data_IF_833879842955
#
_entry.id   IF_833879842955
#
_cell.length_a   1.000
_cell.length_b   1.000
_cell.length_c   1.000
_cell.angle_alpha   90.00
_cell.angle_beta   90.00
_cell.angle_gamma   90.00
#
_symmetry.space_group_name_H-M   'P 1'
#
loop_
_entity.id
_entity.type
_entity.pdbx_description
1 polymer ?
#
# COMPACT_ATOMS: atom_id res chain seq x y z
N UNK A 1 3.85 20.26 -19.72
CA UNK A 1 3.40 19.27 -19.88
C UNK A 1 3.94 18.06 -19.81
N UNK A 2 3.20 17.03 -18.80
CA UNK A 2 4.20 16.28 -18.07
C UNK A 2 2.89 14.99 -17.79
N UNK A 3 3.01 14.32 -19.25
CA UNK A 3 2.28 13.48 -19.90
C UNK A 3 3.00 11.95 -19.70
N UNK A 4 3.58 11.46 -18.17
CA UNK A 4 4.18 9.96 -18.43
C UNK A 4 3.75 9.04 -17.30
N UNK A 5 3.34 8.62 -17.32
CA UNK A 5 2.73 7.40 -16.32
C UNK A 5 2.70 6.91 -15.17
N UNK A 6 4.25 7.25 -14.59
CA UNK A 6 4.64 5.92 -13.87
C UNK A 6 4.87 6.98 -12.43
N UNK A 7 4.55 7.77 -11.59
CA UNK A 7 4.65 7.84 -10.08
C UNK A 7 3.75 7.10 -9.07
N UNK A 8 3.84 6.01 -9.41
CA UNK A 8 3.28 4.98 -8.43
C UNK A 8 4.33 3.76 -8.30
N UNK A 9 4.80 3.72 -7.25
CA UNK A 9 5.39 2.16 -7.41
C UNK A 9 4.58 0.84 -7.26
N UNK A 10 3.74 0.60 -8.84
CA UNK A 10 3.10 0.01 -9.10
C UNK A 10 4.34 -1.20 -9.71
N UNK A 11 4.57 -2.19 -8.66
CA UNK A 11 4.96 -3.50 -9.44
C UNK A 11 4.82 -4.79 -7.90
N UNK A 12 3.23 -3.97 -7.96
CA UNK A 12 1.82 -5.19 -7.49
C UNK A 12 1.92 -5.83 -8.89
N UNK A 13 2.30 -6.30 -9.86
CA UNK A 13 1.75 -7.40 -11.03
C UNK A 13 1.09 -8.84 -9.75
N UNK A 14 -0.12 -8.21 -9.02
CA UNK A 14 -1.04 -10.03 -8.98
C UNK A 14 -1.56 -10.04 -10.27
N UNK A 15 -0.97 -10.41 -11.04
CA UNK A 15 -0.96 -11.09 -12.75
C UNK A 15 -1.82 -12.58 -11.84
N UNK A 16 -1.27 -13.30 -10.69
CA UNK A 16 -1.53 -14.30 -10.91
C UNK A 16 -3.06 -14.70 -10.16
N UNK A 17 -4.15 -13.85 -10.33
CA UNK A 17 -5.58 -13.82 -9.45
C UNK A 17 -6.51 -13.05 -10.43
N UNK A 18 -6.35 -13.13 -11.89
CA UNK A 18 -7.59 -13.08 -12.64
C UNK A 18 -9.03 -13.88 -11.73
N UNK A 19 -9.68 -12.65 -10.81
CA UNK A 19 -10.66 -13.20 -9.99
C UNK A 19 -11.71 -14.14 -11.16
N UNK A 20 -11.89 -15.32 -10.82
CA UNK A 20 -12.64 -16.22 -11.76
C UNK A 20 -14.00 -15.07 -11.73
N UNK A 21 -14.76 -14.90 -12.62
CA UNK A 21 -16.11 -14.12 -12.45
C UNK A 21 -16.76 -14.54 -11.26
N UNK A 22 -16.95 -13.80 -10.20
CA UNK A 22 -17.59 -13.73 -8.80
C UNK A 22 -18.85 -13.96 -9.16
N UNK A 23 -19.74 -14.65 -10.24
CA UNK A 23 -21.18 -14.45 -10.67
C UNK A 23 -22.32 -14.83 -9.80
N UNK A 24 -21.94 -15.50 -9.01
CA UNK A 24 -22.61 -15.44 -7.60
C UNK A 24 -23.22 -14.46 -6.86
N UNK A 25 -21.58 -13.75 -6.28
CA UNK A 25 -21.64 -12.64 -5.78
C UNK A 25 -22.33 -11.09 -6.54
N UNK A 26 -21.81 -11.17 -7.92
CA UNK A 26 -22.32 -10.02 -8.24
C UNK A 26 -24.15 -9.54 -8.10
N UNK A 27 -24.83 -10.98 -8.28
CA UNK A 27 -26.09 -10.80 -8.43
C UNK A 27 -26.91 -10.22 -7.17
N UNK A 28 -26.02 -11.19 -5.46
CA UNK A 28 -26.32 -10.72 -4.14
C UNK A 28 -25.61 -9.07 -3.87
N UNK A 29 -24.73 -8.90 -4.64
CA UNK A 29 -24.25 -7.25 -4.51
C UNK A 29 -25.28 -6.32 -4.99
N UNK A 30 -25.78 -6.42 -5.84
CA UNK A 30 -27.05 -5.72 -7.18
C UNK A 30 -27.86 -5.70 -6.26
N UNK A 31 -28.73 -6.81 -5.85
CA UNK A 31 -30.08 -6.63 -4.82
C UNK A 31 -29.88 -6.12 -3.67
N UNK A 32 -28.62 -5.86 -2.79
CA UNK A 32 -28.27 -5.24 -1.50
C UNK A 32 -28.37 -3.99 -1.43
N UNK A 33 -27.43 -3.25 -2.73
CA UNK A 33 -27.25 -1.73 -2.78
C UNK A 33 -28.16 -1.19 -3.85
N UNK A 34 -28.97 -0.19 -3.21
CA UNK A 34 -29.53 0.64 -4.27
C UNK A 34 -29.12 1.48 -5.40
N UNK A 35 -28.91 0.47 -6.53
CA UNK A 35 -27.75 1.29 -8.01
C UNK A 35 -29.07 1.38 -8.30
N UNK A 36 -28.73 2.76 -9.04
CA UNK A 36 -29.59 3.67 -10.11
C UNK A 36 -29.83 2.29 -11.27
N UNK A 37 -31.16 1.97 -11.39
CA UNK A 37 -32.06 0.93 -12.26
C UNK A 37 -31.45 1.00 -14.12
N UNK A 38 -30.19 1.69 -13.94
CA UNK A 38 -30.60 1.75 -15.33
C UNK A 38 -29.01 2.23 -15.97
N UNK A 39 -27.72 1.40 -15.13
CA UNK A 39 -26.74 1.62 -15.44
C UNK A 39 -26.08 0.47 -14.86
N UNK A 40 -25.40 -0.34 -15.50
CA UNK A 40 -24.18 -1.31 -15.78
C UNK A 40 -22.78 -1.19 -15.33
N UNK A 41 -23.00 -1.12 -14.08
CA UNK A 41 -21.85 -0.01 -13.25
C UNK A 41 -20.62 -1.43 -12.66
N UNK A 42 -19.41 -1.63 -13.45
CA UNK A 42 -18.69 -2.31 -13.13
C UNK A 42 -18.31 -2.53 -11.62
N UNK A 43 -17.86 -3.85 -11.54
CA UNK A 43 -17.82 -4.26 -10.07
C UNK A 43 -16.59 -3.58 -9.51
N UNK A 44 -15.54 -3.08 -9.73
CA UNK A 44 -14.69 -2.44 -9.39
C UNK A 44 -14.84 -1.01 -8.96
N UNK A 45 -15.58 -0.60 -9.96
CA UNK A 45 -16.14 0.85 -9.47
C UNK A 45 -17.30 0.97 -8.47
N UNK A 46 -17.70 -0.40 -8.65
CA UNK A 46 -19.16 0.02 -7.19
C UNK A 46 -18.63 -0.52 -5.81
N UNK A 47 -17.44 -1.45 -5.81
CA UNK A 47 -17.15 -1.23 -4.81
C UNK A 47 -16.07 -0.28 -4.16
N UNK A 48 -15.58 0.19 -4.85
CA UNK A 48 -14.49 1.56 -4.46
C UNK A 48 -15.90 2.59 -3.98
N UNK A 49 -16.91 3.02 -4.95
CA UNK A 49 -17.62 4.01 -4.14
C UNK A 49 -18.37 3.53 -3.01
N UNK A 50 -18.77 2.49 -3.05
CA UNK A 50 -18.81 1.51 -1.53
C UNK A 50 -17.72 1.75 -0.40
N UNK A 51 -16.63 1.72 -0.99
CA UNK A 51 -15.53 2.18 0.32
C UNK A 51 -15.03 3.28 0.63
N UNK A 52 -15.26 4.17 -0.16
CA UNK A 52 -15.09 5.56 -0.22
C UNK A 52 -16.34 6.59 0.38
N UNK A 53 -17.82 6.04 0.60
CA UNK A 53 -18.96 6.89 0.92
C UNK A 53 -18.38 7.46 2.26
N UNK A 54 -18.34 6.55 3.17
CA UNK A 54 -18.65 6.81 4.34
C UNK A 54 -17.58 7.85 5.09
N UNK A 55 -17.64 8.08 5.94
CA UNK A 55 -16.57 9.19 6.76
C UNK A 55 -15.48 8.07 7.56
N UNK A 56 -14.20 8.71 7.44
CA UNK A 56 -13.44 7.56 7.97
C UNK A 56 -13.44 7.79 9.61
N UNK A 57 -13.78 8.61 10.23
CA UNK A 57 -14.51 8.73 11.95
C UNK A 57 -15.43 7.65 11.78
N UNK A 58 -16.62 7.89 11.15
CA UNK A 58 -17.58 6.83 11.35
C UNK A 58 -17.10 4.99 11.26
N UNK A 59 -16.38 4.82 10.30
CA UNK A 59 -15.80 3.58 10.22
C UNK A 59 -14.57 3.51 11.59
N UNK A 60 -14.06 4.11 11.71
CA UNK A 60 -12.56 3.92 12.70
C UNK A 60 -13.77 3.74 14.16
N UNK A 61 -15.11 4.42 14.59
CA UNK A 61 -16.11 3.99 15.53
C UNK A 61 -16.58 2.51 15.45
N UNK A 62 -16.91 2.53 14.36
CA UNK A 62 -17.67 0.69 14.00
C UNK A 62 -16.74 -0.06 14.25
N UNK A 63 -15.39 0.15 13.84
CA UNK A 63 -14.34 -0.81 14.23
C UNK A 63 -14.17 -1.27 15.58
N UNK A 64 -14.24 -0.15 16.29
CA UNK A 64 -14.04 0.11 17.62
C UNK A 64 -14.99 -1.02 18.19
N UNK A 65 -15.93 -0.98 17.84
CA UNK A 65 -17.51 -1.76 18.46
C UNK A 65 -16.99 -3.35 17.51
N UNK A 66 -16.50 -3.81 17.02
CA UNK A 66 -16.07 -5.08 16.26
C UNK A 66 -14.85 -6.00 17.92
N UNK A 67 -14.97 -6.83 18.22
CA UNK A 67 -14.42 -8.07 18.25
C UNK A 67 -13.48 -8.76 18.15
N UNK A 68 -12.31 -7.77 17.18
CA UNK A 68 -11.14 -8.31 16.26
C UNK A 68 -9.96 -8.42 16.97
N UNK A 69 -10.18 -7.60 18.79
CA UNK A 69 -8.88 -7.94 18.98
C UNK A 69 -7.76 -7.33 18.96
N UNK A 70 -7.95 -6.04 17.40
CA UNK A 70 -6.85 -5.61 16.83
C UNK A 70 -7.31 -3.48 17.29
N UNK A 71 -6.38 -2.61 17.30
CA UNK A 71 -6.43 -1.84 17.99
C UNK A 71 -6.96 -0.58 17.03
N UNK A 72 -8.34 0.05 17.99
CA UNK A 72 -8.78 1.01 16.94
C UNK A 72 -8.03 1.91 16.15
N UNK A 73 -8.22 2.40 14.92
CA UNK A 73 -7.38 3.23 14.31
C UNK A 73 -7.65 4.81 14.62
N UNK A 74 -6.61 5.47 15.00
CA UNK A 74 -6.97 7.07 15.54
C UNK A 74 -7.07 7.98 14.05
N UNK A 75 -7.96 9.14 14.21
CA UNK A 75 -7.50 10.12 12.96
C UNK A 75 -6.38 10.72 13.06
N UNK A 76 -5.59 10.44 12.06
CA UNK A 76 -4.38 10.82 11.16
C UNK A 76 -4.50 12.47 10.51
N UNK A 77 -3.55 13.32 10.78
CA UNK A 77 -3.78 14.74 9.79
C UNK A 77 -1.99 14.33 9.06
N UNK A 78 -1.92 14.54 7.76
CA UNK A 78 -1.01 14.64 7.13
C UNK A 78 -0.40 16.16 6.19
N UNK A 79 0.54 15.91 5.56
CA UNK A 79 0.81 17.34 4.61
C UNK A 79 0.82 16.68 3.65
N UNK A 80 1.00 17.53 2.49
CA UNK A 80 1.62 16.91 1.09
C UNK A 80 2.81 16.46 0.65
N UNK A 81 3.39 15.56 0.08
CA UNK A 81 4.48 15.02 0.06
C UNK A 81 4.98 15.89 -1.34
N UNK A 82 6.38 16.61 -0.93
CA UNK A 82 7.48 17.02 -1.71
C UNK A 82 8.52 15.82 -2.39
N UNK A 83 8.34 16.35 -3.96
CA UNK A 83 9.93 15.79 -4.12
C UNK A 83 11.05 16.29 -3.31
N UNK A 84 12.01 15.39 -3.09
CA UNK A 84 13.49 16.32 -2.51
C UNK A 84 13.21 16.75 -0.64
N UNK A 85 11.92 16.66 -0.31
CA UNK A 85 11.59 16.74 1.39
C UNK A 85 12.79 15.82 1.84
N UNK A 86 13.28 16.70 2.91
CA UNK A 86 14.05 15.71 4.10
C UNK A 86 15.51 15.20 3.42
N UNK A 87 16.04 15.54 1.77
CA UNK A 87 17.21 15.17 1.92
C UNK A 87 18.13 16.59 2.40
N UNK A 88 19.58 16.11 2.51
CA UNK A 88 19.87 17.28 2.77
C UNK A 88 20.77 17.62 1.44
N UNK A 89 21.33 19.04 1.64
CA UNK A 89 22.06 19.77 0.49
C UNK A 89 22.83 18.93 0.33
N UNK A 90 22.43 18.62 -1.23
CA UNK A 90 23.46 17.67 -2.41
C UNK A 90 24.45 18.72 -2.79
N UNK A 91 25.46 18.17 -3.17
CA UNK A 91 26.35 18.42 -4.35
C UNK A 91 26.00 18.25 -5.66
N UNK A 92 26.50 19.20 -6.63
CA UNK A 92 25.79 19.04 -7.89
C UNK A 92 25.88 17.62 -8.43
N UNK A 93 27.02 17.00 -8.25
CA UNK A 93 27.47 15.68 -8.65
C UNK A 93 26.52 14.21 -8.14
N UNK A 94 26.59 14.55 -6.78
CA UNK A 94 25.50 13.42 -5.96
C UNK A 94 24.02 14.18 -6.14
N UNK A 95 23.63 15.31 -6.73
CA UNK A 95 22.02 15.47 -7.54
C UNK A 95 21.92 14.81 -8.38
N UNK A 96 22.97 14.73 -9.19
CA UNK A 96 23.37 14.04 -10.67
C UNK A 96 22.95 12.70 -10.74
N UNK A 97 23.79 12.45 -9.91
CA UNK A 97 23.67 10.47 -9.56
C UNK A 97 21.99 10.57 -8.91
N UNK A 98 21.77 11.18 -8.09
CA UNK A 98 20.55 10.62 -7.86
C UNK A 98 19.05 11.08 -8.84
N UNK A 99 19.24 11.94 -9.66
CA UNK A 99 18.06 12.13 -10.44
C UNK A 99 18.52 11.49 -11.48
N UNK A 100 19.68 10.74 -12.03
CA UNK A 100 19.58 10.02 -13.08
C UNK A 100 19.22 8.44 -12.79
N UNK A 101 19.82 8.41 -11.04
CA UNK A 101 19.00 6.61 -10.57
C UNK A 101 17.62 6.90 -10.58
N UNK A 102 17.32 7.88 -10.05
CA UNK A 102 15.56 8.29 -10.03
C UNK A 102 14.94 8.18 -11.44
N UNK A 103 15.46 8.56 -12.58
CA UNK A 103 14.57 8.51 -14.13
C UNK A 103 15.10 7.09 -14.52
N UNK A 104 16.03 6.08 -14.30
CA UNK A 104 16.43 4.85 -14.64
C UNK A 104 15.32 3.93 -13.71
N UNK A 105 14.88 4.06 -12.48
CA UNK A 105 13.94 3.57 -11.53
C UNK A 105 12.43 3.62 -12.42
N UNK A 106 12.16 5.31 -12.80
CA UNK A 106 10.95 5.68 -13.19
C UNK A 106 10.72 4.96 -14.79
N UNK A 107 11.75 4.83 -15.34
CA UNK A 107 11.72 4.00 -17.04
C UNK A 107 11.57 2.74 -17.20
N UNK A 108 11.70 1.85 -15.87
CA UNK A 108 11.31 0.55 -15.53
C UNK A 108 12.87 0.21 -16.00
N UNK A 109 13.60 0.41 -16.13
CA UNK A 109 15.57 -0.11 -16.85
C UNK A 109 16.17 -0.78 -16.08
N UNK A 110 17.14 -1.43 -16.03
CA UNK A 110 17.93 -2.52 -15.28
C UNK A 110 19.21 -1.63 -15.90
N UNK A 111 20.57 -1.17 -14.47
CA UNK A 111 20.91 -0.40 -15.12
C UNK A 111 22.52 -0.81 -13.66
N UNK A 112 23.09 -1.71 -13.92
CA UNK A 112 24.40 -1.94 -12.60
C UNK A 112 25.29 -1.03 -12.71
N UNK A 113 25.55 0.03 -13.85
CA UNK A 113 26.30 1.55 -13.58
C UNK A 113 25.90 2.03 -12.58
N UNK A 114 24.46 2.40 -12.94
CA UNK A 114 23.74 3.34 -11.79
C UNK A 114 23.19 2.83 -10.92
N UNK A 115 23.01 1.63 -10.41
CA UNK A 115 23.10 1.12 -9.54
C UNK A 115 24.06 1.43 -8.29
N UNK A 116 25.20 1.02 -9.07
CA UNK A 116 26.58 0.63 -8.00
C UNK A 116 26.89 2.44 -7.76
N UNK A 117 26.41 3.45 -8.81
CA UNK A 117 26.70 4.59 -8.31
C UNK A 117 26.00 5.05 -7.26
N UNK A 118 24.31 4.43 -7.22
CA UNK A 118 23.85 5.38 -6.36
C UNK A 118 24.07 4.19 -4.75
N UNK A 119 24.01 3.44 -5.00
CA UNK A 119 24.76 2.51 -4.08
C UNK A 119 26.20 2.93 -3.11
N UNK A 120 27.30 3.91 -3.85
CA UNK A 120 27.87 4.69 -3.21
C UNK A 120 27.43 5.60 -2.50
N UNK A 121 26.23 6.58 -3.06
CA UNK A 121 25.78 7.79 -2.83
C UNK A 121 24.98 7.63 -1.50
N UNK A 122 24.29 5.94 -1.51
CA UNK A 122 23.48 5.74 0.01
C UNK A 122 24.43 5.31 1.03
N UNK A 123 26.08 5.31 0.63
CA UNK A 123 26.83 5.06 2.06
C UNK A 123 27.53 6.01 2.08
N UNK A 124 27.44 6.80 1.18
CA UNK A 124 27.87 8.01 1.77
C UNK A 124 26.58 9.03 2.80
N UNK A 125 25.56 9.13 2.51
CA UNK A 125 24.58 9.52 3.16
C UNK A 125 23.22 8.69 3.73
N UNK A 126 24.37 7.72 4.95
CA UNK A 126 23.30 6.42 5.21
C UNK A 126 22.37 6.80 5.94
N UNK A 127 21.83 8.08 6.72
CA UNK A 127 20.92 8.09 7.59
C UNK A 127 19.32 8.52 6.52
N UNK A 128 19.96 8.71 5.37
CA UNK A 128 18.44 9.55 4.70
C UNK A 128 17.68 7.81 3.92
N UNK A 129 16.65 7.83 4.74
CA UNK A 129 15.61 6.74 4.19
C UNK A 129 15.11 6.60 2.41
N UNK A 130 15.50 8.20 2.08
CA UNK A 130 15.21 7.86 0.49
C UNK A 130 16.01 7.33 -0.20
N UNK A 131 16.98 7.39 -0.19
CA UNK A 131 17.95 6.67 -0.85
C UNK A 131 17.97 5.16 -0.24
N UNK A 132 17.36 5.32 1.22
CA UNK A 132 17.82 3.78 1.01
C UNK A 132 16.48 3.15 0.89
N UNK A 133 14.93 3.47 0.24
CA UNK A 133 13.84 3.33 0.13
C UNK A 133 14.21 3.06 -1.38
N UNK A 134 14.46 4.35 -2.23
CA UNK A 134 14.72 4.04 -3.93
C UNK A 134 15.81 3.07 -4.21
N UNK A 135 16.68 2.31 -3.52
CA UNK A 135 17.63 1.47 -3.77
C UNK A 135 17.25 -0.01 -3.48
N UNK A 136 16.30 0.21 -2.68
CA UNK A 136 15.76 -1.30 -1.92
C UNK A 136 14.91 -1.61 -2.83
N UNK A 137 13.86 -0.34 -3.43
CA UNK A 137 12.89 -0.79 -4.35
C UNK A 137 13.80 -1.14 -5.76
N UNK A 138 14.56 -0.94 -6.11
CA UNK A 138 14.99 -1.22 -7.30
C UNK A 138 15.52 -2.03 -7.53
N UNK A 139 15.95 -2.70 -6.09
CA UNK A 139 16.84 -4.31 -5.68
C UNK A 139 15.82 -5.22 -5.58
N UNK A 140 14.58 -5.26 -5.28
CA UNK A 140 13.34 -5.96 -5.17
C UNK A 140 12.48 -6.06 -6.45
N UNK A 141 12.96 -5.50 -7.40
CA UNK A 141 12.44 -5.46 -9.15
C UNK A 141 13.48 -6.17 -9.72
N UNK A 142 14.50 -5.76 -10.21
CA UNK A 142 15.95 -6.53 -10.69
C UNK A 142 16.57 -7.68 -10.07
N UNK A 143 16.79 -7.86 -8.59
CA UNK A 143 17.75 -9.01 -8.01
C UNK A 143 16.41 -9.91 -7.84
N UNK A 144 17.39 -11.48 -7.43
CA UNK A 144 16.91 -11.99 -6.69
C UNK A 144 16.12 -11.67 -5.34
N UNK A 145 14.78 -12.12 -5.01
CA UNK A 145 14.44 -11.71 -3.96
C UNK A 145 15.04 -11.67 -2.17
N UNK A 146 15.97 -12.82 -2.28
CA UNK A 146 15.74 -13.56 -0.95
C UNK A 146 17.95 -12.40 -0.80
N UNK A 147 18.51 -12.04 -1.46
CA UNK A 147 19.31 -10.83 -1.58
C UNK A 147 18.09 -9.44 -1.31
N UNK A 148 17.49 -9.30 -1.94
CA UNK A 148 16.97 -7.87 -1.91
C UNK A 148 16.51 -8.01 -0.42
N UNK A 149 15.55 -8.47 -0.05
CA UNK A 149 15.23 -8.87 1.41
C UNK A 149 16.31 -8.88 2.37
N UNK A 150 17.51 -9.64 2.05
CA UNK A 150 18.51 -9.48 3.05
C UNK A 150 19.02 -8.04 3.22
N UNK A 151 19.14 -7.20 1.97
CA UNK A 151 19.75 -5.98 2.10
C UNK A 151 18.51 -4.91 3.19
N UNK A 152 17.00 -5.16 2.53
CA UNK A 152 16.51 -4.69 3.86
C UNK A 152 16.75 -4.32 5.38
N UNK A 153 16.81 -5.83 5.43
CA UNK A 153 16.68 -6.59 7.11
C UNK A 153 17.62 -5.66 7.12
N UNK A 154 19.13 -5.75 6.46
CA UNK A 154 20.13 -5.49 6.96
C UNK A 154 20.07 -3.64 7.16
N UNK A 155 19.45 -3.44 6.67
CA UNK A 155 19.13 -1.57 7.06
C UNK A 155 18.13 -1.22 7.74
N UNK A 156 17.32 -2.33 8.23
CA UNK A 156 16.30 -2.32 9.18
C UNK A 156 16.83 -2.49 10.33
N UNK A 157 17.94 -3.11 10.40
CA UNK A 157 18.38 -3.42 11.97
C UNK A 157 19.03 -2.25 12.61
N UNK A 158 19.67 -1.22 11.64
CA UNK A 158 20.37 -0.13 11.34
C UNK A 158 19.38 1.29 12.16
N UNK A 159 18.44 1.37 11.17
CA UNK A 159 17.23 2.20 11.21
C UNK A 159 15.89 1.71 11.49
N UNK A 160 15.71 1.14 12.63
CA UNK A 160 14.68 0.25 12.49
C UNK A 160 13.42 1.29 12.84
N UNK A 161 13.53 2.30 12.41
CA UNK A 161 12.24 3.32 12.49
C UNK A 161 12.11 3.72 10.92
N UNK A 162 12.88 3.50 9.81
CA UNK A 162 12.22 3.43 8.51
C UNK A 162 11.36 2.85 7.86
N UNK A 163 10.15 3.11 7.88
CA UNK A 163 8.46 2.89 7.93
C UNK A 163 8.69 2.72 6.25
N UNK A 164 9.26 3.54 5.54
CA UNK A 164 9.32 2.73 3.85
C UNK A 164 9.72 1.72 3.41
N UNK A 165 11.04 1.51 3.95
CA UNK A 165 11.56 0.15 3.98
C UNK A 165 11.33 -0.55 4.72
N UNK A 166 10.57 -0.69 5.63
CA UNK A 166 10.01 -1.69 6.12
C UNK A 166 8.47 -1.92 5.36
N UNK A 167 7.92 -0.89 4.72
CA UNK A 167 6.59 -1.45 4.00
C UNK A 167 6.99 -1.93 2.65
N UNK A 168 8.07 -1.81 2.29
CA UNK A 168 9.03 -2.27 0.97
C UNK A 168 9.21 -3.87 1.49
N UNK A 169 9.84 -4.08 2.29
CA UNK A 169 10.01 -5.31 2.53
C UNK A 169 9.12 -6.32 3.10
N UNK A 170 7.65 -5.75 3.63
CA UNK A 170 6.67 -6.33 4.22
C UNK A 170 5.81 -6.81 2.86
N UNK A 171 5.84 -5.62 2.13
CA UNK A 171 5.11 -5.81 0.61
C UNK A 171 5.83 -7.39 -0.38
N UNK A 172 6.95 -7.55 0.14
CA UNK A 172 7.78 -8.52 -0.03
C UNK A 172 7.46 -9.84 -0.31
N UNK A 173 6.71 -9.90 0.86
CA UNK A 173 5.97 -11.46 1.79
C UNK A 173 4.80 -11.84 0.93
N UNK A 174 4.26 -10.11 0.54
CA UNK A 174 3.10 -10.40 -0.05
C UNK A 174 2.75 -10.83 -1.57
N UNK A 175 4.02 -10.49 -2.47
CA UNK A 175 4.55 -10.85 -3.60
C UNK A 175 5.03 -12.36 -3.90
N UNK A 176 4.36 -12.98 -3.98
CA UNK A 176 5.25 -14.56 -4.92
C UNK A 176 3.92 -15.32 -4.74
N UNK A 177 3.68 -17.00 -6.02
CA UNK A 177 3.28 -17.55 -5.86
C UNK A 177 2.72 -18.29 -4.25
N UNK A 178 3.38 -17.88 -2.90
CA UNK A 178 3.30 -18.21 -1.89
C UNK A 178 3.05 -16.66 -0.79
N UNK A 179 2.10 -17.09 -0.57
CA UNK A 179 1.79 -15.27 0.34
C UNK A 179 2.33 -15.66 1.94
N UNK A 180 3.07 -15.09 2.34
CA UNK A 180 3.90 -15.23 3.85
C UNK A 180 3.07 -14.09 4.77
N UNK A 181 2.15 -14.55 5.22
CA UNK A 181 1.15 -13.34 6.28
C UNK A 181 2.05 -13.67 7.52
N UNK A 182 2.73 -14.52 7.90
CA UNK A 182 3.49 -14.40 9.11
C UNK A 182 4.70 -13.48 8.86
N UNK A 183 5.50 -13.58 8.01
CA UNK A 183 6.66 -13.04 8.24
C UNK A 183 6.43 -10.94 7.48
N UNK A 184 4.98 -10.58 7.31
CA UNK A 184 4.45 -9.67 6.70
C UNK A 184 4.61 -9.10 8.20
N UNK A 185 3.95 -9.68 9.40
CA UNK A 185 3.39 -9.40 10.25
C UNK A 185 4.60 -9.48 11.15
N UNK A 186 5.39 -10.33 11.02
CA UNK A 186 6.77 -9.96 11.97
C UNK A 186 7.53 -8.53 11.68
N UNK A 187 7.74 -8.42 10.23
CA UNK A 187 8.41 -7.28 9.54
C UNK A 187 7.75 -5.92 10.25
N UNK A 188 6.27 -6.29 10.17
CA UNK A 188 5.33 -4.93 10.91
C UNK A 188 5.49 -4.57 12.32
N UNK A 189 6.14 -5.80 12.93
CA UNK A 189 6.25 -5.91 14.69
C UNK A 189 5.05 -5.72 15.34
N UNK A 190 3.87 -6.43 14.52
CA UNK A 190 2.50 -6.47 14.86
C UNK A 190 1.71 -4.79 14.99
N UNK A 191 2.28 -3.68 14.86
CA UNK A 191 2.12 -2.74 14.23
C UNK A 191 0.99 -2.62 13.33
N UNK A 192 -0.14 -3.06 13.09
CA UNK A 192 -1.49 -2.57 11.84
C UNK A 192 -1.85 -1.39 12.11
N UNK A 193 -1.78 -0.48 13.11
CA UNK A 193 -2.16 0.81 12.66
C UNK A 193 -0.60 2.17 12.41
N UNK A 194 -1.26 2.61 12.06
CA UNK A 194 -0.11 3.51 11.17
C UNK A 194 0.29 4.32 12.51
N UNK A 195 -0.41 4.82 13.54
CA UNK A 195 0.05 5.40 14.54
C UNK A 195 0.86 5.06 15.22
N UNK A 196 0.87 3.65 15.85
CA UNK A 196 1.80 3.23 16.26
C UNK A 196 3.16 3.22 16.15
N UNK A 197 3.38 3.74 14.63
CA UNK A 197 4.90 3.80 13.97
C UNK A 197 5.04 5.53 14.37
N UNK A 198 4.34 6.24 14.63
CA UNK A 198 4.67 7.91 14.30
C UNK A 198 5.86 8.02 15.26
N UNK A 199 5.94 7.42 16.70
CA UNK A 199 6.99 7.94 17.87
C UNK A 199 8.24 7.51 17.32
N UNK A 200 8.40 6.52 16.18
CA UNK A 200 9.38 6.03 15.04
C UNK A 200 9.84 7.32 14.26
N UNK A 201 8.74 8.30 13.54
CA UNK A 201 9.15 8.65 12.56
C UNK A 201 10.10 10.01 13.20
N UNK A 202 11.06 10.17 12.00
CA UNK A 202 11.97 11.92 12.30
C UNK A 202 11.21 12.63 11.46
N UNK A 203 10.13 12.90 10.58
CA UNK A 203 9.32 13.58 9.28
C UNK A 203 7.97 13.46 9.94
N UNK A 204 7.38 14.66 9.43
CA UNK A 204 6.52 14.42 9.37
C UNK A 204 5.67 13.43 8.42
N UNK A 205 4.19 13.17 8.92
CA UNK A 205 3.54 11.94 8.00
C UNK A 205 2.98 12.95 7.11
N UNK A 206 3.34 11.89 5.73
CA UNK A 206 2.98 12.77 4.55
C UNK A 206 1.93 11.75 3.93
N UNK A 207 1.11 12.68 2.89
CA UNK A 207 0.21 11.94 2.10
C UNK A 207 0.94 10.50 1.37
N UNK A 208 2.41 11.04 0.81
CA UNK A 208 2.72 9.17 0.23
C UNK A 208 3.02 8.39 1.07
N UNK A 209 2.94 8.54 2.52
CA UNK A 209 3.36 7.46 3.41
C UNK A 209 2.10 7.13 3.85
N UNK A 210 1.06 7.65 4.61
CA UNK A 210 -0.26 7.68 4.38
C UNK A 210 -0.53 6.56 3.51
N UNK A 211 -0.65 6.35 1.91
CA UNK A 211 -1.11 6.28 0.98
C UNK A 211 -0.39 5.02 0.85
N UNK A 212 0.77 4.72 0.87
CA UNK A 212 1.83 3.46 0.74
C UNK A 212 1.47 2.29 2.25
N UNK A 213 0.96 2.99 3.26
CA UNK A 213 0.82 1.75 3.84
C UNK A 213 -0.48 1.47 4.52
N UNK A 214 -1.53 2.40 3.97
CA UNK A 214 -3.06 1.85 4.18
C UNK A 214 -2.92 1.42 2.81
N UNK A 215 -2.12 1.42 1.49
CA UNK A 215 -1.90 0.29 0.45
C UNK A 215 -1.55 -1.27 0.77
N UNK A 216 -0.78 -1.54 1.51
CA UNK A 216 0.08 -2.35 2.16
C UNK A 216 -0.90 -3.36 3.41
N UNK A 217 -1.72 -1.96 3.79
CA UNK A 217 -2.34 -2.86 5.28
C UNK A 217 -3.93 -3.31 4.58
N UNK A 218 -4.54 -2.85 3.68
CA UNK A 218 -5.33 -3.19 2.29
C UNK A 218 -5.35 -4.15 2.20
N UNK A 219 -3.88 -4.89 1.10
CA UNK A 219 -3.47 -6.29 0.75
C UNK A 219 -3.47 -7.06 1.78
N UNK A 220 -2.69 -6.89 3.07
CA UNK A 220 -3.12 -7.85 4.36
C UNK A 220 -4.14 -7.77 4.24
N UNK A 221 -5.17 -6.90 5.04
CA UNK A 221 -6.27 -7.43 5.57
C UNK A 221 -7.61 -8.14 4.49
N UNK A 222 -7.55 -7.69 3.34
CA UNK A 222 -8.22 -8.34 2.16
C UNK A 222 -7.66 -9.95 2.20
N UNK A 223 -6.14 -10.32 2.51
CA UNK A 223 -5.97 -11.37 2.11
C UNK A 223 -6.23 -12.26 3.42
N UNK A 224 -6.15 -11.54 4.52
CA UNK A 224 -6.49 -12.28 5.71
C UNK A 224 -8.50 -12.50 5.99
N UNK A 225 -8.90 -11.91 5.59
CA UNK A 225 -10.54 -12.03 5.15
C UNK A 225 -11.17 -10.76 6.43
N UNK A 226 -10.38 -10.23 7.03
CA UNK A 226 -10.98 -8.93 7.55
C UNK A 226 -11.26 -7.65 6.77
N UNK A 227 -12.76 -7.94 6.06
CA UNK A 227 -13.24 -6.94 5.28
C UNK A 227 -13.37 -5.73 5.35
N UNK A 228 -13.53 -5.42 7.00
CA UNK A 228 -13.79 -3.85 7.45
C UNK A 228 -12.80 -3.79 7.92
N UNK A 229 -11.61 -4.07 7.89
CA UNK A 229 -9.88 -3.12 8.42
C UNK A 229 -9.58 -3.26 7.21
N UNK A 230 -10.02 -3.89 5.82
CA UNK A 230 -9.91 -3.60 4.36
C UNK A 230 -10.44 -2.28 4.28
N UNK A 231 -11.43 -2.66 3.77
CA UNK A 231 -12.36 -1.22 3.89
C UNK A 231 -11.61 -0.03 4.23
N UNK A 232 -11.62 -0.01 5.67
CA UNK A 232 -10.96 1.45 6.23
C UNK A 232 -9.80 1.89 5.44
N UNK A 233 -8.84 1.00 5.36
CA UNK A 233 -7.27 0.83 4.85
C UNK A 233 -7.98 1.79 3.50
N UNK A 234 -8.54 0.76 2.32
CA UNK A 234 -8.64 1.75 0.92
C UNK A 234 -9.33 2.94 1.13
N UNK A 235 -10.46 3.40 2.09
CA UNK A 235 -10.89 4.66 2.69
C UNK A 235 -9.45 5.64 2.64
N UNK A 236 -8.77 5.31 3.48
CA UNK A 236 -7.60 6.22 3.84
C UNK A 236 -6.80 6.35 3.07
N UNK A 237 -6.25 5.05 1.96
CA UNK A 237 -5.81 5.27 1.31
C UNK A 237 -6.18 6.02 0.02
N UNK A 238 -7.31 5.90 -0.51
CA UNK A 238 -7.83 7.32 -1.61
C UNK A 238 -7.76 7.96 -1.07
N UNK A 239 -8.03 8.64 0.18
CA UNK A 239 -7.98 9.88 0.83
C UNK A 239 -6.75 10.63 0.86
N UNK A 240 -5.52 9.79 0.61
CA UNK A 240 -4.36 10.12 0.70
C UNK A 240 -3.19 10.33 -0.77
N UNK A 241 -4.54 9.75 -1.65
CA UNK A 241 -4.03 9.18 -3.41
C UNK A 241 -4.04 10.40 -3.66
N UNK A 242 -2.84 11.20 -4.70
CA UNK A 242 -2.68 11.96 -5.90
C UNK A 242 -3.74 11.49 -6.36
N UNK A 243 -3.95 10.65 -6.73
CA UNK A 243 -4.95 9.87 -8.39
C UNK A 243 -6.11 8.80 -8.06
N UNK A 244 -6.75 9.05 -7.02
CA UNK A 244 -7.48 8.25 -6.53
C UNK A 244 -8.03 7.20 -7.53
N UNK A 245 -8.20 7.34 -8.63
CA UNK A 245 -8.72 6.89 -9.77
C UNK A 245 -7.71 5.40 -10.15
N UNK A 246 -6.91 5.41 -9.77
CA UNK A 246 -5.85 4.48 -9.94
C UNK A 246 -5.74 3.51 -9.11
N UNK A 247 -6.97 3.55 -7.86
CA UNK A 247 -7.20 2.22 -7.12
C UNK A 247 -8.10 1.37 -7.76
N UNK A 248 -8.79 2.12 -8.81
CA UNK A 248 -10.37 1.41 -9.02
C UNK A 248 -10.13 -0.06 -8.90
N UNK A 249 -8.89 -0.35 -9.92
CA UNK A 249 -8.48 -2.04 -10.36
C UNK A 249 -8.11 -2.74 -9.17
N UNK A 250 -7.77 -2.45 -7.75
CA UNK A 250 -7.61 -2.77 -6.85
C UNK A 250 -8.51 -3.26 -6.14
N UNK A 251 -9.99 -2.65 -5.97
CA UNK A 251 -11.38 -2.46 -4.97
C UNK A 251 -11.61 -4.24 -5.15
N UNK A 252 -11.63 -5.03 -5.78
CA UNK A 252 -12.16 -6.36 -5.76
C UNK A 252 -11.16 -7.26 -5.04
N UNK A 253 -10.04 -6.64 -4.61
CA UNK A 253 -9.11 -6.67 -3.93
C UNK A 253 -9.37 -7.57 -2.46
N UNK A 254 -10.31 -6.78 -1.74
CA UNK A 254 -11.23 -6.81 -0.50
C UNK A 254 -12.04 -8.38 -0.52
N UNK A 255 -12.84 -8.56 -1.58
CA UNK A 255 -13.19 -9.57 -1.94
C UNK A 255 -12.26 -11.21 -2.12
N UNK A 256 -10.75 -11.43 -1.85
CA UNK A 256 -10.23 -12.06 -2.87
C UNK A 256 -10.05 -13.05 -1.55
N UNK A 257 -10.19 -13.02 -0.46
CA UNK A 257 -10.17 -14.21 0.46
C UNK A 257 -11.60 -14.94 0.67
N UNK A 258 -12.96 -14.35 0.28
CA UNK A 258 -14.19 -14.66 0.28
C UNK A 258 -14.07 -15.78 -0.06
N UNK A 259 -14.36 -17.04 0.42
CA UNK A 259 -15.31 -18.24 0.01
C UNK A 259 -16.28 -18.23 -0.82
N UNK A 260 -16.74 -19.18 -2.00
CA UNK A 260 -18.02 -18.35 -2.76
C UNK A 260 -19.34 -19.09 -1.55
N UNK A 261 -18.92 -19.87 -0.93
CA UNK A 261 -20.23 -20.62 -0.10
C UNK A 261 -20.48 -19.68 0.55
N UNK A 262 -19.94 -19.10 1.41
CA UNK A 262 -20.44 -17.65 2.37
C UNK A 262 -19.87 -16.40 1.75
N UNK A 263 -19.45 -16.02 0.89
CA UNK A 263 -19.26 -15.22 0.20
C UNK A 263 -20.43 -13.75 0.26
N UNK A 264 -21.37 -14.42 0.19
CA UNK A 264 -22.97 -13.77 0.19
C UNK A 264 -23.20 -13.10 1.52
N UNK A 265 -22.69 -13.70 2.95
CA UNK A 265 -22.98 -12.99 4.16
C UNK A 265 -22.09 -12.37 4.59
N UNK A 266 -20.42 -12.84 4.37
CA UNK A 266 -19.45 -11.97 4.72
C UNK A 266 -19.92 -10.48 3.92
N UNK A 267 -20.53 -10.34 2.69
CA UNK A 267 -20.09 -9.48 1.78
C UNK A 267 -21.60 -8.08 2.11
N UNK A 268 -22.69 -8.64 2.94
CA UNK A 268 -23.78 -8.12 3.49
C UNK A 268 -23.31 -7.36 4.75
N UNK A 269 -22.21 -8.47 5.39
CA UNK A 269 -22.05 -7.22 6.32
C UNK A 269 -20.85 -6.51 6.35
N UNK A 270 -20.12 -6.37 4.97
CA UNK A 270 -19.51 -5.05 4.87
C UNK A 270 -20.14 -4.34 4.01
N UNK A 271 -21.17 -4.74 3.31
CA UNK A 271 -21.80 -3.25 3.00
C UNK A 271 -22.67 -2.84 4.14
N UNK A 272 -23.35 -3.39 5.40
CA UNK A 272 -23.66 -2.70 6.51
C UNK A 272 -22.71 -1.90 7.55
N UNK A 273 -21.59 -2.54 7.06
CA UNK A 273 -20.22 -1.60 7.84
C UNK A 273 -20.47 -0.38 6.84
N UNK A 274 -20.10 -0.15 5.56
CA UNK A 274 -19.94 0.99 4.77
C UNK A 274 -21.35 1.53 4.36
N UNK A 275 -22.56 1.51 5.18
CA UNK A 275 -23.66 2.61 5.76
C UNK A 275 -23.27 3.48 5.79
N UNK A 276 -23.31 5.03 5.04
CA UNK A 276 -23.40 5.88 5.62
C UNK A 276 -24.04 6.36 7.36
#
# INVERSE_FOLDING_TARGET
MYEDDSFLPHTLNLRGSAPKPLGGLTEAIFAEVPIPKNQDMPLDRLLMMLMISPDPALLASRLAEQDDHLPTPQPLTWVDWVPEQGLPELSPEDRRTFRAFEQIVLDGRKSSKYEQAFALLQTQFPDIEAFAQLLTGYRFNWHPIAPARAFARELLSRHPGWLLVRLQLARSYLKEDKIDLDSFTAVMRQRLNLDQHLDELESPLTDLLVYQYHLDMYLFFALTGQLNRAAYCFRICHAAASRPEGLQPLAPLVLSSLDPEVGAAAFKQLVRFLKP
#
